data_IF_762550360305
#
_entry.id   IF_762550360305
#
_cell.length_a   1.000
_cell.length_b   1.000
_cell.length_c   1.000
_cell.angle_alpha   90.00
_cell.angle_beta   90.00
_cell.angle_gamma   90.00
#
_symmetry.space_group_name_H-M   'P 1'
#
loop_
_entity.id
_entity.type
_entity.pdbx_description
1 polymer ?
#
# COMPACT_ATOMS: atom_id res chain seq x y z
N UNK A 1 -1.42 20.00 10.21
CA UNK A 1 -2.60 18.48 9.92
C UNK A 1 -0.85 18.07 8.88
N UNK A 2 -0.60 16.99 8.83
CA UNK A 2 0.41 16.14 7.96
C UNK A 2 -0.03 15.68 7.09
N UNK A 3 0.03 15.69 5.72
CA UNK A 3 -0.27 15.04 4.94
C UNK A 3 -0.13 13.34 4.89
N UNK A 4 -1.09 12.64 4.14
CA UNK A 4 -0.99 11.12 4.59
C UNK A 4 -1.73 10.33 2.80
N UNK A 5 -1.19 9.64 2.60
CA UNK A 5 -1.69 8.85 1.14
C UNK A 5 -3.02 8.12 1.92
N UNK A 6 -3.71 7.61 1.00
CA UNK A 6 -5.12 7.23 1.43
C UNK A 6 -5.74 6.14 0.43
N UNK A 7 -5.68 4.79 0.80
CA UNK A 7 -5.76 3.64 -0.25
C UNK A 7 -7.23 3.46 -0.17
N UNK A 8 -8.07 3.53 -1.07
CA UNK A 8 -9.72 3.23 -0.92
C UNK A 8 -9.39 1.53 -1.35
N UNK A 9 -10.50 0.93 -0.54
CA UNK A 9 -10.81 -0.52 -0.92
C UNK A 9 -12.71 -0.21 -0.73
N UNK A 10 -13.35 -1.17 -1.48
CA UNK A 10 -14.71 -1.56 -1.72
C UNK A 10 -14.77 -3.16 -1.36
N UNK A 11 -15.54 -3.55 -0.17
CA UNK A 11 -15.50 -4.94 0.18
C UNK A 11 -17.06 -5.47 0.53
N UNK A 12 -17.74 -6.37 0.24
CA UNK A 12 -18.70 -6.92 0.33
C UNK A 12 -18.78 -7.00 1.76
N UNK A 13 -17.74 -8.00 2.33
CA UNK A 13 -17.22 -8.41 3.63
C UNK A 13 -16.48 -7.68 4.57
N UNK A 14 -16.91 -7.44 6.14
CA UNK A 14 -16.43 -6.57 6.63
C UNK A 14 -15.20 -7.21 7.12
N UNK A 15 -14.27 -6.12 7.07
CA UNK A 15 -12.86 -6.39 7.04
C UNK A 15 -11.95 -5.45 8.39
N UNK A 16 -12.87 -6.20 9.60
CA UNK A 16 -12.47 -5.33 11.24
C UNK A 16 -10.81 -5.18 11.67
N UNK A 17 -10.31 -6.07 10.89
CA UNK A 17 -8.44 -6.05 11.00
C UNK A 17 -7.47 -5.37 9.55
N UNK A 18 -6.53 -4.98 10.04
CA UNK A 18 -5.41 -4.66 8.84
C UNK A 18 -5.49 -5.88 7.83
N UNK A 19 -4.66 -7.02 8.51
CA UNK A 19 -4.51 -8.25 7.62
C UNK A 19 -5.43 -8.40 6.91
N UNK A 20 -6.87 -8.30 7.20
CA UNK A 20 -7.69 -8.70 6.42
C UNK A 20 -7.74 -8.41 5.42
N UNK A 21 -7.17 -7.27 4.76
CA UNK A 21 -7.38 -6.10 3.36
C UNK A 21 -6.04 -6.54 2.79
N UNK A 22 -5.54 -7.97 2.91
CA UNK A 22 -4.82 -8.33 2.14
C UNK A 22 -3.76 -7.47 1.43
N UNK A 23 -3.35 -7.45 0.30
CA UNK A 23 -1.83 -6.73 0.09
C UNK A 23 -2.36 -5.30 -0.14
N UNK A 24 -3.29 -4.49 0.97
CA UNK A 24 -4.13 -2.81 0.58
C UNK A 24 -2.87 -2.07 1.28
N UNK A 25 -2.20 -2.29 2.67
CA UNK A 25 -0.69 -1.99 3.19
C UNK A 25 0.23 -2.08 2.26
N UNK A 26 0.61 -2.78 1.27
CA UNK A 26 1.84 -3.09 0.74
C UNK A 26 1.75 -2.41 -0.24
N UNK A 27 0.54 -1.84 -1.16
CA UNK A 27 0.09 -1.14 -2.20
C UNK A 27 -0.21 0.03 -1.84
N UNK A 28 -0.21 0.87 -0.70
CA UNK A 28 0.09 1.89 0.06
C UNK A 28 0.72 2.56 0.02
N UNK A 29 2.14 1.93 0.71
CA UNK A 29 3.28 1.94 0.72
C UNK A 29 4.47 1.97 0.07
N UNK A 30 4.05 1.32 -1.46
CA UNK A 30 5.18 1.28 -2.31
C UNK A 30 4.60 2.66 -3.22
N UNK A 31 3.61 3.10 -3.42
CA UNK A 31 2.76 4.58 -3.45
C UNK A 31 3.71 5.59 -2.78
N UNK A 32 3.45 5.38 -1.35
CA UNK A 32 4.37 6.21 -0.48
C UNK A 32 5.66 6.84 -0.67
N UNK A 33 6.31 5.30 -1.08
CA UNK A 33 7.87 5.16 -1.11
C UNK A 33 8.15 5.75 -2.84
N UNK A 34 7.18 5.40 -3.60
CA UNK A 34 7.70 6.19 -4.86
C UNK A 34 6.66 7.83 -5.08
N UNK A 35 5.76 8.25 -4.46
CA UNK A 35 6.05 9.52 -4.16
C UNK A 35 6.80 10.71 -3.90
N UNK A 36 7.58 10.08 -2.51
CA UNK A 36 8.43 10.29 -1.76
C UNK A 36 9.86 10.47 -2.39
N UNK A 37 10.15 10.35 -3.68
CA UNK A 37 10.82 9.66 -4.49
C UNK A 37 11.05 10.37 -5.93
N UNK A 38 9.93 10.83 -6.24
CA UNK A 38 9.32 11.63 -7.09
C UNK A 38 9.52 13.31 -6.89
N UNK A 39 10.35 13.77 -8.01
CA UNK A 39 10.33 14.57 -8.01
C UNK A 39 9.64 15.99 -8.79
N UNK A 40 8.60 15.44 -9.19
CA UNK A 40 7.42 15.91 -9.19
C UNK A 40 6.90 16.53 -8.16
N UNK A 41 7.17 15.81 -6.86
CA UNK A 41 6.16 16.15 -5.88
C UNK A 41 7.18 16.70 -5.29
N UNK A 42 6.53 17.98 -4.65
CA UNK A 42 7.36 19.21 -3.46
C UNK A 42 6.72 18.55 -2.38
N UNK A 43 6.12 17.69 -1.74
CA UNK A 43 5.35 16.97 -0.43
C UNK A 43 6.27 15.22 -0.21
N UNK A 44 6.29 15.61 1.34
CA UNK A 44 6.78 14.30 1.69
C UNK A 44 5.69 13.70 3.03
N UNK A 45 5.24 12.56 2.28
CA UNK A 45 3.77 11.95 2.99
C UNK A 45 4.67 10.55 3.96
N UNK A 46 4.84 10.80 5.22
CA UNK A 46 5.20 9.90 6.36
C UNK A 46 4.30 8.32 6.69
N UNK A 47 3.06 8.68 6.04
CA UNK A 47 1.82 7.66 7.04
C UNK A 47 0.76 7.57 5.83
N UNK A 48 0.17 6.73 5.94
CA UNK A 48 -1.17 6.44 5.27
C UNK A 48 -2.53 5.78 6.14
N UNK A 49 -3.05 5.77 5.03
CA UNK A 49 -4.58 5.15 5.38
C UNK A 49 -4.97 4.14 4.75
N UNK A 50 -5.87 2.78 4.97
CA UNK A 50 -6.41 1.86 4.03
C UNK A 50 -7.89 2.05 4.84
N UNK A 51 -8.82 2.75 4.07
CA UNK A 51 -10.08 2.52 3.82
C UNK A 51 -10.60 1.58 3.28
N UNK A 52 -11.84 0.74 4.32
CA UNK A 52 -12.48 -0.13 3.24
C UNK A 52 -13.65 0.82 3.99
N UNK A 53 -14.75 0.58 2.48
CA UNK A 53 -16.01 1.14 2.65
C UNK A 53 -17.03 -0.31 1.74
N UNK A 54 -17.91 -0.47 2.52
CA UNK A 54 -18.58 -1.42 2.57
C UNK A 54 -19.86 -1.24 1.75
N UNK A 55 -20.24 -2.14 1.12
CA UNK A 55 -21.50 -2.27 -0.20
C UNK A 55 -22.85 -1.74 0.31
N UNK A 56 -23.13 -2.58 1.65
CA UNK A 56 -24.22 -2.40 2.44
C UNK A 56 -24.31 -1.16 2.86
N UNK A 57 -23.42 -0.24 3.05
CA UNK A 57 -23.56 1.46 3.29
C UNK A 57 -23.00 1.21 4.61
N UNK A 58 -22.46 0.35 5.37
CA UNK A 58 -22.19 0.18 6.98
C UNK A 58 -21.47 0.96 6.89
N UNK A 59 -20.75 1.76 7.98
CA UNK A 59 -19.54 2.80 8.58
C UNK A 59 -18.11 1.94 8.04
N UNK A 60 -17.36 2.91 6.92
CA UNK A 60 -16.29 2.18 6.67
C UNK A 60 -14.81 1.81 7.62
N UNK A 61 -14.35 0.65 7.47
CA UNK A 61 -13.13 0.70 8.35
C UNK A 61 -12.09 1.67 8.23
N UNK A 62 -11.06 1.59 8.95
CA UNK A 62 -10.09 3.05 8.81
C UNK A 62 -8.82 2.29 9.92
N UNK A 63 -8.02 2.34 8.91
CA UNK A 63 -6.50 1.65 9.28
C UNK A 63 -5.42 3.03 9.08
N UNK A 64 -5.00 3.54 10.50
CA UNK A 64 -4.26 4.70 10.21
C UNK A 64 -2.50 3.95 10.47
N UNK A 65 -1.54 4.29 9.51
CA UNK A 65 -0.35 3.36 9.73
C UNK A 65 0.57 4.45 9.85
N UNK A 66 1.62 4.32 11.15
CA UNK A 66 2.63 5.08 11.20
C UNK A 66 3.25 4.76 10.30
N UNK A 67 4.68 5.77 10.75
CA UNK A 67 5.60 5.54 9.37
C UNK A 67 6.78 4.14 9.61
N UNK A 68 6.59 3.45 10.92
CA UNK A 68 6.91 2.80 11.19
C UNK A 68 6.60 1.58 10.95
N UNK A 69 5.24 1.50 10.89
CA UNK A 69 4.24 0.47 10.29
C UNK A 69 4.61 0.61 8.57
N UNK A 70 4.00 1.83 7.96
CA UNK A 70 4.60 1.41 6.24
C UNK A 70 5.99 1.52 6.13
N UNK A 71 7.28 1.51 7.00
CA UNK A 71 8.53 0.77 6.57
C UNK A 71 8.14 -0.52 6.48
N UNK A 72 7.78 -1.49 7.50
CA UNK A 72 7.40 -2.67 7.61
C UNK A 72 6.95 -3.10 6.06
N UNK A 73 5.62 -2.34 5.98
CA UNK A 73 5.11 -2.68 4.41
C UNK A 73 6.01 -2.33 3.28
N UNK A 74 6.68 -1.50 2.77
CA UNK A 74 7.78 -0.77 2.39
C UNK A 74 8.83 -1.98 1.88
N UNK A 75 9.05 -2.79 2.97
CA UNK A 75 10.25 -3.58 3.27
C UNK A 75 9.69 -4.81 2.50
N UNK A 76 8.34 -5.36 2.43
CA UNK A 76 7.92 -6.47 2.11
C UNK A 76 7.56 -5.69 0.44
N UNK A 77 7.07 -5.16 -0.04
CA UNK A 77 7.26 -4.38 -1.46
C UNK A 77 8.17 -4.21 -1.55
N UNK A 78 9.10 -4.17 -1.32
CA UNK A 78 10.73 -3.89 -2.12
C UNK A 78 11.13 -5.66 -2.42
N UNK A 79 10.48 -6.51 -1.70
CA UNK A 79 11.19 -8.21 -1.74
C UNK A 79 10.56 -8.80 -2.80
N UNK A 80 9.25 -8.16 -2.94
CA UNK A 80 8.21 -8.37 -4.16
C UNK A 80 8.53 -8.04 -5.23
N UNK A 81 8.98 -6.55 -5.63
CA UNK A 81 9.60 -6.18 -6.40
C UNK A 81 10.69 -6.90 -7.01
N UNK A 82 11.91 -7.36 -5.97
CA UNK A 82 12.68 -7.81 -6.27
C UNK A 82 12.76 -9.05 -7.06
N UNK A 83 11.62 -9.86 -6.36
CA UNK A 83 11.24 -11.20 -7.35
C UNK A 83 10.08 -11.14 -8.55
N UNK A 84 10.00 -10.25 -8.84
CA UNK A 84 8.85 -9.66 -10.22
C UNK A 84 10.39 -9.40 -11.22
N UNK A 85 11.75 -8.95 -10.68
CA UNK A 85 12.35 -8.70 -12.02
C UNK A 85 13.50 -9.93 -12.02
N UNK A 86 13.62 -10.55 -11.22
CA UNK A 86 14.41 -11.89 -11.01
C UNK A 86 13.35 -12.84 -12.64
N UNK A 87 12.34 -12.92 -11.93
CA UNK A 87 11.52 -13.59 -12.85
C UNK A 87 11.41 -13.17 -14.55
N UNK A 88 11.30 -11.77 -14.49
CA UNK A 88 11.11 -11.42 -15.54
C UNK A 88 12.69 -11.71 -16.57
N UNK A 89 13.69 -11.30 -16.00
CA UNK A 89 14.80 -11.19 -16.79
C UNK A 89 15.28 -13.27 -17.07
N UNK A 90 14.63 -14.08 -16.36
CA UNK A 90 14.91 -14.97 -16.25
C UNK A 90 13.22 -15.83 -17.28
N UNK A 91 12.20 -15.24 -18.04
CA UNK A 91 11.53 -14.92 -18.93
C UNK A 91 11.80 -14.65 -19.84
N UNK A 92 12.81 -13.86 -20.25
CA UNK A 92 13.80 -13.27 -21.44
C UNK A 92 14.54 -14.50 -21.79
N UNK A 93 15.20 -15.08 -20.93
CA UNK A 93 16.30 -16.01 -21.27
C UNK A 93 15.96 -17.00 -22.06
N UNK A 94 14.46 -17.73 -21.78
CA UNK A 94 14.10 -19.07 -22.33
C UNK A 94 13.16 -18.56 -23.63
N UNK A 95 12.83 -17.33 -23.96
CA UNK A 95 12.16 -16.71 -25.67
C UNK A 95 13.46 -16.25 -26.22
#
# INVERSE_FOLDING_TARGET
>A
NKPVLIEWKKSDKQKPELENTYDAPIQLCAYLGAINYDNNYNLKVKGGLVVVAYTDGSPAHVFSLTSSECLKFWRAWSIRLYHFYQLSQHKKIVT
#
